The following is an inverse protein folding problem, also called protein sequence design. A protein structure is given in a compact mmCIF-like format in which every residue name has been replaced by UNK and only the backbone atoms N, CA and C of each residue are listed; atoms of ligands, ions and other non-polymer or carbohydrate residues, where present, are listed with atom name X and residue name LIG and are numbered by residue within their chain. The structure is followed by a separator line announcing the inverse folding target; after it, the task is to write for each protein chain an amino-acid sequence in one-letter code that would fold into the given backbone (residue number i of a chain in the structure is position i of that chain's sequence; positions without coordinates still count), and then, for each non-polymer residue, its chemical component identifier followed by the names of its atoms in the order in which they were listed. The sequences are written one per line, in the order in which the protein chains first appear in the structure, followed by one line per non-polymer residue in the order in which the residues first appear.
data_IF_325962119587
#
_entry.id   IF_325962119587
#
_cell.length_a   1.000
_cell.length_b   1.000
_cell.length_c   1.000
_cell.angle_alpha   90.00
_cell.angle_beta   90.00
_cell.angle_gamma   90.00
#
_symmetry.space_group_name_H-M   'P 1'
#
loop_
_entity.id
_entity.type
_entity.pdbx_description
1 polymer ?
#
# COMPACT_ATOMS: atom_id res chain seq x y z
N UNK A 1 -15.28 11.51 12.49
CA UNK A 1 -14.73 10.94 11.74
C UNK A 1 -13.36 12.41 11.94
N UNK A 2 -11.95 12.00 11.44
CA UNK A 2 -11.45 13.64 11.43
C UNK A 2 -11.90 14.26 10.28
N UNK A 3 -11.20 15.52 10.39
CA UNK A 3 -11.07 16.44 8.65
C UNK A 3 -10.29 15.80 7.93
N UNK A 4 -9.00 15.64 8.64
CA UNK A 4 -8.27 14.45 6.92
C UNK A 4 -9.42 13.50 6.47
N UNK A 5 -9.94 12.37 7.03
CA UNK A 5 -10.93 11.48 6.51
C UNK A 5 -11.58 12.05 5.62
N UNK A 6 -12.39 13.01 5.91
CA UNK A 6 -13.32 13.40 5.31
C UNK A 6 -13.01 14.40 4.14
N UNK A 7 -11.60 14.82 4.00
CA UNK A 7 -11.44 15.67 3.06
C UNK A 7 -10.91 14.69 2.05
N UNK A 8 -10.09 13.48 2.59
CA UNK A 8 -9.52 12.17 1.75
C UNK A 8 -10.64 11.45 0.54
N UNK A 9 -12.12 11.50 1.38
CA UNK A 9 -12.92 10.63 1.15
C UNK A 9 -13.77 11.88 -0.39
N UNK A 10 -13.84 13.21 0.25
CA UNK A 10 -14.14 14.44 -1.00
C UNK A 10 -13.10 14.52 -2.29
N UNK A 11 -12.24 14.60 -2.10
CA UNK A 11 -10.73 14.48 -3.45
C UNK A 11 -10.96 13.04 -3.57
N UNK A 12 -11.24 11.99 -2.90
CA UNK A 12 -11.27 10.88 -3.67
C UNK A 12 -12.68 10.86 -4.67
N UNK A 13 -13.86 11.32 -4.56
CA UNK A 13 -15.00 11.46 -5.42
C UNK A 13 -14.78 12.47 -6.42
N UNK A 14 -13.73 13.78 -6.15
CA UNK A 14 -13.71 14.67 -7.52
C UNK A 14 -12.76 13.83 -7.97
N UNK A 15 -11.87 13.00 -7.78
CA UNK A 15 -10.70 12.55 -8.84
C UNK A 15 -11.72 10.91 -9.20
N UNK A 16 -13.16 10.65 -9.11
CA UNK A 16 -13.73 9.59 -9.28
C UNK A 16 -12.95 8.16 -9.13
N UNK A 17 -12.32 7.96 -7.91
CA UNK A 17 -12.43 7.30 -7.32
C UNK A 17 -12.94 6.67 -6.62
N UNK A 18 -13.59 5.56 -6.67
CA UNK A 18 -14.54 4.36 -5.93
C UNK A 18 -13.46 3.83 -5.20
N UNK A 19 -13.65 4.03 -3.78
CA UNK A 19 -13.31 2.98 -2.16
C UNK A 19 -14.57 2.16 -1.36
N UNK A 20 -14.15 0.78 -1.23
CA UNK A 20 -14.99 0.61 -0.27
C UNK A 20 -14.31 1.01 1.13
N UNK A 21 -15.38 1.31 1.99
CA UNK A 21 -14.56 1.81 3.10
C UNK A 21 -15.17 0.71 4.63
N UNK A 22 -14.09 0.49 5.33
CA UNK A 22 -14.07 -0.15 6.66
C UNK A 22 -13.41 0.57 7.70
N UNK A 23 -14.67 1.20 8.40
CA UNK A 23 -13.97 1.06 10.08
C UNK A 23 -13.61 -0.42 10.69
N UNK A 24 -12.39 0.20 11.35
CA UNK A 24 -11.80 -0.89 12.23
C UNK A 24 -10.87 -0.23 13.58
N UNK A 25 -11.27 -0.67 14.91
CA UNK A 25 -10.71 -0.44 15.81
C UNK A 25 -9.23 -1.84 15.71
N UNK A 26 -8.20 -0.86 15.99
CA UNK A 26 -6.86 -2.04 16.18
C UNK A 26 -6.50 -1.55 17.12
N UNK A 27 -5.44 -2.70 18.21
CA UNK A 27 -4.41 -2.49 19.17
C UNK A 27 -3.41 -2.09 18.84
N UNK A 28 -3.01 -0.77 19.47
CA UNK A 28 -1.94 -0.23 19.63
C UNK A 28 -1.25 -0.07 21.05
N UNK A 29 0.41 -0.70 20.75
CA UNK A 29 0.88 -0.62 22.39
C UNK A 29 1.88 0.32 22.36
N UNK A 30 1.77 1.48 23.83
CA UNK A 30 2.34 2.50 23.89
C UNK A 30 3.92 1.93 24.21
N UNK A 31 4.40 3.12 24.45
CA UNK A 31 5.66 3.02 25.09
C UNK A 31 6.03 2.53 26.44
N UNK A 32 4.34 2.97 27.16
CA UNK A 32 4.72 2.37 28.61
C UNK A 32 4.14 1.11 28.75
N UNK A 33 4.12 0.40 27.28
CA UNK A 33 3.56 -1.21 27.51
C UNK A 33 2.06 -1.22 27.43
N UNK A 34 1.19 0.25 27.28
CA UNK A 34 -0.14 0.18 27.98
C UNK A 34 -0.87 -0.35 26.28
N UNK A 35 -1.76 -1.13 26.39
CA UNK A 35 -2.42 -0.99 24.96
C UNK A 35 -3.29 -0.27 24.73
N UNK A 36 -3.74 0.20 23.86
CA UNK A 36 -5.11 1.39 23.35
C UNK A 36 -5.49 1.04 21.60
N UNK A 37 -6.77 1.36 21.79
CA UNK A 37 -7.47 1.38 20.91
C UNK A 37 -6.98 2.06 19.93
N UNK A 38 -6.27 2.02 18.51
CA UNK A 38 -6.59 3.18 17.45
C UNK A 38 -7.65 2.97 16.65
N UNK A 39 -8.64 3.85 15.99
CA UNK A 39 -9.53 3.71 15.57
C UNK A 39 -8.53 3.82 13.81
N UNK A 40 -9.01 3.15 12.81
CA UNK A 40 -8.55 2.99 11.63
C UNK A 40 -9.36 3.21 10.54
N UNK A 41 -9.55 3.45 9.53
CA UNK A 41 -10.45 3.82 8.30
C UNK A 41 -10.07 3.44 6.92
N UNK A 42 -10.31 2.64 6.96
CA UNK A 42 -9.64 1.49 5.70
C UNK A 42 -10.55 1.62 4.26
N UNK A 43 -9.95 2.15 3.22
CA UNK A 43 -10.26 2.66 2.28
C UNK A 43 -9.80 1.15 0.64
N UNK A 44 -10.76 0.62 0.05
CA UNK A 44 -10.05 -0.68 -0.72
C UNK A 44 -10.75 -0.17 -2.04
N UNK A 45 -9.65 -0.36 -3.03
CA UNK A 45 -10.19 -0.14 -4.54
C UNK A 45 -9.32 -1.47 -5.60
N UNK A 46 -9.35 -1.69 -6.76
CA UNK A 46 -8.87 -2.21 -7.11
C UNK A 46 -8.09 -1.10 -8.67
N UNK A 47 -7.26 -1.41 -8.47
CA UNK A 47 -6.59 -0.30 -9.74
C UNK A 47 -5.87 -1.32 -11.44
N UNK A 48 -6.22 -1.11 -12.02
CA UNK A 48 -5.60 -1.48 -13.37
C UNK A 48 -4.35 -1.32 -13.59
N UNK A 49 -2.99 -1.56 -13.39
CA UNK A 49 -1.81 -0.80 -13.64
C UNK A 49 -1.48 -1.47 -15.09
N UNK A 50 -1.73 -2.23 -15.01
CA UNK A 50 -1.76 -2.94 -17.45
C UNK A 50 -2.50 -3.29 -17.49
N UNK A 51 -2.94 -3.70 -19.06
CA UNK A 51 -3.80 -4.45 -19.69
C UNK A 51 -3.68 -5.78 -19.39
N UNK A 52 -3.10 -6.46 -18.59
CA UNK A 52 -3.06 -7.85 -17.97
C UNK A 52 -3.24 -7.93 -16.72
N UNK A 53 -3.48 -6.78 -15.21
CA UNK A 53 -3.06 -7.12 -14.40
C UNK A 53 -4.04 -5.80 -13.67
N UNK A 54 -4.82 -6.01 -12.57
CA UNK A 54 -5.43 -5.36 -11.81
C UNK A 54 -4.58 -6.41 -10.51
N UNK A 55 -5.04 -4.74 -9.44
CA UNK A 55 -4.32 -5.04 -8.39
C UNK A 55 -4.90 -4.32 -7.26
N UNK A 56 -5.00 -5.12 -6.11
CA UNK A 56 -5.90 -4.79 -5.08
C UNK A 56 -5.17 -3.35 -4.27
N UNK A 57 -5.96 -2.57 -3.87
CA UNK A 57 -5.21 -1.23 -3.59
C UNK A 57 -6.01 -1.23 -2.22
N UNK A 58 -4.47 -0.74 -1.13
CA UNK A 58 -5.65 -0.26 0.14
C UNK A 58 -5.00 1.07 0.67
N UNK A 59 -5.92 2.10 1.09
CA UNK A 59 -5.28 3.28 1.81
C UNK A 59 -5.77 3.23 3.69
N UNK A 60 -4.90 2.95 4.38
CA UNK A 60 -5.63 3.11 5.63
C UNK A 60 -5.56 4.35 6.52
N UNK A 61 -6.25 5.58 7.13
CA UNK A 61 -5.75 6.25 7.80
C UNK A 61 -6.30 5.82 9.53
N UNK A 62 -5.35 6.15 10.39
CA UNK A 62 -5.28 6.35 11.52
C UNK A 62 -6.51 7.69 12.02
N UNK A 63 -7.50 7.41 12.34
CA UNK A 63 -8.74 8.44 11.96
C UNK A 63 -8.50 8.64 13.77
N UNK A 64 -7.90 10.29 14.17
CA UNK A 64 -8.05 10.77 14.91
C UNK A 64 -8.39 12.26 15.24
N UNK A 65 -8.78 12.75 16.21
CA UNK A 65 -9.24 14.06 16.25
C UNK A 65 -7.91 15.46 16.69
N UNK A 66 -6.74 14.75 16.06
CA UNK A 66 -5.14 15.33 15.73
C UNK A 66 -5.09 15.51 14.69
N UNK A 67 -4.36 17.35 14.51
CA UNK A 67 -4.03 18.10 13.08
C UNK A 67 -2.76 16.82 12.48
N UNK A 68 -2.56 16.24 11.94
CA UNK A 68 -1.85 14.50 11.45
C UNK A 68 -2.41 14.00 12.09
N UNK A 69 -2.34 13.06 11.47
CA UNK A 69 -2.84 11.47 10.84
C UNK A 69 -1.66 10.67 10.15
N UNK A 70 -1.44 9.63 10.63
CA UNK A 70 -0.19 8.38 9.83
C UNK A 70 -1.41 7.77 9.09
N UNK A 71 -1.17 7.27 7.78
CA UNK A 71 -1.52 6.59 6.88
C UNK A 71 -0.49 5.57 6.64
N UNK A 72 -1.05 4.94 5.80
CA UNK A 72 -0.57 3.54 5.32
C UNK A 72 -1.58 3.72 3.90
N UNK A 73 -0.72 3.35 2.06
CA UNK A 73 -0.93 2.73 1.10
C UNK A 73 -0.29 1.42 0.48
N UNK A 74 -1.10 0.80 0.42
CA UNK A 74 -0.40 -0.46 -0.34
C UNK A 74 -1.32 -0.91 -1.72
N UNK A 75 -0.42 -1.73 -2.58
CA UNK A 75 -0.57 -2.17 -3.84
C UNK A 75 -0.75 -4.15 -3.46
N UNK A 76 -1.69 -4.50 -3.14
CA UNK A 76 -2.07 -6.41 -3.03
C UNK A 76 -1.60 -7.00 -4.09
N UNK A 77 -1.04 -8.44 -3.66
CA UNK A 77 -1.68 -9.57 -4.89
C UNK A 77 -0.69 -9.13 -6.01
N UNK A 78 0.47 -8.24 -5.83
CA UNK A 78 1.36 -8.08 -7.26
C UNK A 78 1.86 -9.63 -7.10
N UNK A 79 2.38 -10.61 -6.55
CA UNK A 79 2.62 -11.60 -6.62
C UNK A 79 2.94 -12.36 -5.74
N UNK A 80 3.84 -13.68 -6.02
CA UNK A 80 3.94 -14.50 -4.89
C UNK A 80 5.62 -15.02 -5.22
N UNK A 81 5.98 -15.23 -4.00
CA UNK A 81 7.51 -15.92 -3.91
C UNK A 81 6.95 -17.84 -4.18
N UNK A 82 7.46 -18.21 -4.90
CA UNK A 82 7.63 -19.60 -5.22
C UNK A 82 8.45 -20.50 -4.86
N UNK A 83 9.74 -19.82 -4.91
CA UNK A 83 10.83 -20.87 -4.27
C UNK A 83 11.67 -20.13 -2.98
N UNK A 84 10.87 -20.88 -1.81
CA UNK A 84 11.34 -20.04 -0.34
C UNK A 84 12.64 -20.47 -0.71
N UNK A 85 13.80 -21.60 -1.28
CA UNK A 85 15.35 -21.15 -0.86
C UNK A 85 16.20 -20.12 -1.52
N UNK A 86 15.25 -19.08 -2.17
CA UNK A 86 15.68 -18.15 -2.98
C UNK A 86 15.39 -17.11 -2.38
N UNK A 87 14.61 -16.87 -0.91
CA UNK A 87 14.03 -15.76 -0.45
C UNK A 87 15.47 -14.77 0.21
N UNK A 88 16.72 -15.52 -0.02
CA UNK A 88 17.84 -14.24 0.29
C UNK A 88 18.50 -13.53 -0.88
N UNK A 89 18.22 -13.98 -1.98
CA UNK A 89 18.17 -13.54 -3.07
C UNK A 89 17.07 -12.81 -4.09
N UNK A 90 15.72 -12.72 -3.55
CA UNK A 90 14.80 -12.45 -3.80
C UNK A 90 14.62 -11.28 -3.04
N UNK A 91 15.31 -10.88 -1.81
CA UNK A 91 15.25 -9.78 -0.99
C UNK A 91 16.33 -8.97 -1.35
N UNK A 92 17.27 -9.16 -1.74
CA UNK A 92 18.37 -8.64 -2.03
C UNK A 92 18.07 -7.99 -3.46
N UNK A 93 17.47 -8.40 -4.45
CA UNK A 93 16.80 -7.60 -5.62
C UNK A 93 15.75 -7.17 -5.32
N UNK A 94 14.81 -6.95 -4.60
CA UNK A 94 13.71 -5.84 -4.06
C UNK A 94 14.37 -5.04 -3.34
N UNK A 95 15.50 -5.45 -2.42
CA UNK A 95 16.04 -4.30 -2.04
C UNK A 95 16.74 -3.13 -2.92
N UNK A 96 17.18 -3.89 -4.06
CA UNK A 96 17.76 -2.98 -5.40
C UNK A 96 16.78 -1.75 -5.83
N UNK A 97 15.96 -2.38 -5.93
CA UNK A 97 14.68 -1.80 -6.75
C UNK A 97 14.19 -0.37 -5.73
N UNK A 98 13.94 -0.99 -4.67
CA UNK A 98 13.66 -0.14 -3.37
C UNK A 98 14.65 1.25 -2.91
N UNK A 99 16.11 0.68 -3.51
CA UNK A 99 16.90 1.31 -3.35
C UNK A 99 16.61 2.91 -4.46
N UNK A 100 16.85 2.67 -5.54
CA UNK A 100 16.54 3.41 -6.44
C UNK A 100 15.56 3.84 -7.35
N UNK A 101 14.73 2.80 -7.49
CA UNK A 101 13.29 2.65 -8.58
C UNK A 101 12.21 2.96 -7.94
N UNK A 102 11.98 2.46 -6.79
CA UNK A 102 10.61 2.20 -6.35
C UNK A 102 9.99 4.10 -5.52
N UNK A 103 10.86 4.73 -5.59
CA UNK A 103 10.79 6.43 -5.10
C UNK A 103 10.05 6.25 -3.62
N UNK A 104 9.32 6.86 -3.28
CA UNK A 104 8.60 6.78 -2.06
C UNK A 104 7.57 5.43 -1.74
N UNK A 105 7.72 4.42 -2.14
CA UNK A 105 7.24 3.01 -2.20
C UNK A 105 8.61 2.09 -1.45
N UNK A 106 7.80 0.53 -0.99
CA UNK A 106 8.96 0.05 -1.08
C UNK A 106 7.90 -1.71 -1.04
N UNK A 107 8.68 -2.48 -1.96
CA UNK A 107 8.14 -3.59 -2.18
C UNK A 107 9.01 -4.89 -0.86
N UNK A 108 7.86 -5.17 -0.48
CA UNK A 108 8.17 -6.33 0.94
C UNK A 108 7.29 -7.59 0.71
N UNK A 109 7.70 -8.77 1.27
CA UNK A 109 7.50 -10.08 1.53
C UNK A 109 6.53 -10.45 2.30
N UNK A 110 5.33 -10.49 2.27
CA UNK A 110 4.25 -10.78 3.61
C UNK A 110 4.85 -12.61 4.41
N UNK A 111 4.21 -12.87 5.06
CA UNK A 111 4.87 -14.23 5.86
C UNK A 111 4.42 -15.10 4.71
N UNK A 112 3.39 -15.26 4.14
CA UNK A 112 2.67 -16.18 3.09
C UNK A 112 3.66 -15.93 2.13
N UNK A 113 4.39 -14.98 1.39
CA UNK A 113 5.24 -14.63 0.48
C UNK A 113 4.15 -13.91 -0.51
N UNK A 114 3.27 -13.62 -0.24
CA UNK A 114 2.62 -12.35 -1.02
C UNK A 114 3.85 -10.86 -1.26
N UNK A 115 3.82 -10.65 -2.65
CA UNK A 115 4.66 -9.34 -2.56
C UNK A 115 3.43 -8.36 -2.36
N UNK A 116 3.99 -7.07 -1.84
CA UNK A 116 3.05 -6.11 -1.43
C UNK A 116 4.15 -5.26 -1.93
N UNK A 117 3.49 -3.91 -2.52
CA UNK A 117 4.42 -2.27 -2.56
C UNK A 117 3.78 -1.13 -1.74
N UNK A 118 4.29 -1.17 -0.93
CA UNK A 118 3.79 -0.04 0.31
C UNK A 118 4.58 1.12 0.58
N UNK A 119 3.48 1.92 0.71
CA UNK A 119 4.18 3.36 1.03
C UNK A 119 3.23 3.78 2.58
N UNK A 120 4.43 4.18 3.91
CA UNK A 120 4.09 4.95 4.95
C UNK A 120 4.25 6.59 4.91
N UNK A 121 3.24 7.04 5.41
CA UNK A 121 2.95 8.76 5.67
C UNK A 121 2.67 9.28 6.63
N UNK A 122 3.00 10.59 6.70
CA UNK A 122 2.19 11.68 7.96
C UNK A 122 1.20 12.33 6.63
N UNK A 123 0.29 12.57 7.17
CA UNK A 123 -0.75 13.64 6.28
C UNK A 123 -1.39 14.84 7.36
N UNK A 124 -1.31 15.74 7.01
CA UNK A 124 -2.30 17.12 7.74
C UNK A 124 -4.21 16.70 6.94
N UNK A 125 -4.45 17.89 7.17
CA UNK A 125 -5.91 18.37 6.54
C UNK A 125 -6.03 18.57 4.94
N UNK A 126 -4.56 19.07 4.43
CA UNK A 126 -4.18 19.07 2.87
C UNK A 126 -3.91 17.28 2.57
N UNK A 127 -4.62 16.85 2.86
CA UNK A 127 -4.45 15.54 1.82
C UNK A 127 -4.25 15.40 0.49
N UNK A 128 -4.13 16.28 -0.47
CA UNK A 128 -3.68 16.34 -1.88
C UNK A 128 -2.43 15.67 -1.79
N UNK A 129 -1.67 15.83 -1.04
CA UNK A 129 0.05 15.01 -1.76
C UNK A 129 -0.56 13.45 -1.62
N UNK A 130 -1.30 13.25 -0.40
CA UNK A 130 -1.94 12.00 0.04
C UNK A 130 -2.39 10.96 -1.00
N UNK A 131 -3.08 12.00 -1.70
CA UNK A 131 -3.79 11.13 -2.63
C UNK A 131 -3.08 11.34 -3.51
N UNK A 132 -2.09 12.21 -4.39
CA UNK A 132 -1.19 12.25 -5.48
C UNK A 132 -0.06 10.75 -5.29
N UNK A 133 0.19 10.50 -4.41
CA UNK A 133 1.07 9.32 -4.19
C UNK A 133 0.29 8.23 -3.86
N UNK A 134 -0.88 8.02 -3.69
CA UNK A 134 -1.84 6.69 -4.41
C UNK A 134 -1.99 6.29 -5.64
N UNK A 135 -2.38 7.73 -6.37
CA UNK A 135 -2.30 8.03 -8.17
C UNK A 135 -1.31 7.55 -8.63
N UNK A 136 0.03 7.97 -8.41
CA UNK A 136 1.19 7.87 -8.54
C UNK A 136 1.48 6.35 -8.63
N UNK A 137 1.77 6.07 -7.94
CA UNK A 137 1.87 4.50 -6.70
C UNK A 137 1.59 3.59 -8.08
N UNK A 138 -0.03 3.32 -8.59
CA UNK A 138 0.17 2.43 -9.58
C UNK A 138 1.04 2.60 -10.46
N UNK A 139 1.53 4.16 -11.30
CA UNK A 139 2.47 4.20 -12.68
C UNK A 139 3.69 4.07 -12.34
N UNK A 140 4.09 4.02 -11.06
CA UNK A 140 5.27 3.63 -10.34
C UNK A 140 5.23 2.14 -10.52
N UNK A 141 4.47 1.28 -10.16
CA UNK A 141 4.11 -0.44 -10.37
C UNK A 141 4.29 -0.87 -11.72
N UNK A 142 3.44 0.44 -12.03
CA UNK A 142 3.60 -0.51 -13.67
C UNK A 142 4.65 -0.13 -14.64
N UNK A 143 5.52 0.23 -13.89
CA UNK A 143 7.31 0.79 -14.45
C UNK A 143 8.00 -0.28 -14.19
N UNK A 144 7.18 -0.79 -12.79
CA UNK A 144 8.39 -2.05 -11.96
C UNK A 144 8.28 -3.09 -12.47
N UNK A 145 7.05 -3.76 -12.96
CA UNK A 145 5.99 -5.06 -13.49
C UNK A 145 7.69 -5.54 -14.32
N UNK A 146 8.08 -5.17 -15.02
CA UNK A 146 8.58 -5.74 -15.78
C UNK A 146 10.22 -6.16 -15.49
N UNK A 147 10.47 -5.92 -14.09
CA UNK A 147 12.29 -5.37 -13.36
C UNK A 147 11.63 -6.80 -12.37
N UNK A 148 10.63 -6.82 -11.66
CA UNK A 148 9.82 -8.03 -10.81
C UNK A 148 9.98 -9.21 -11.71
N UNK A 149 9.56 -9.10 -12.78
CA UNK A 149 9.34 -10.19 -13.71
C UNK A 149 11.08 -11.14 -14.27
N UNK A 150 12.23 -10.20 -13.63
CA UNK A 150 13.34 -10.84 -13.97
C UNK A 150 13.91 -12.11 -12.73
N UNK A 151 13.58 -11.01 -11.32
CA UNK A 151 13.87 -12.07 -10.51
C UNK A 151 13.29 -13.42 -10.13
N UNK A 152 14.04 -14.08 -10.53
CA UNK A 152 13.93 -15.69 -10.24
C UNK A 152 12.95 -16.01 -8.77
N UNK A 153 12.36 -16.94 -9.52
CA UNK A 153 11.36 -17.62 -7.33
C UNK A 153 10.21 -16.55 -7.75
N UNK A 154 10.18 -15.61 -8.33
CA UNK A 154 8.67 -15.27 -7.93
C UNK A 154 7.67 -15.53 -9.34
N UNK A 155 6.53 -15.77 -8.78
CA UNK A 155 4.99 -15.91 -9.84
C UNK A 155 4.28 -14.13 -9.79
N UNK A 156 4.40 -13.86 -10.62
CA UNK A 156 3.38 -11.97 -11.10
C UNK A 156 2.19 -12.48 -11.54
N UNK A 157 1.95 -13.95 -12.20
CA UNK A 157 0.75 -13.92 -12.95
C UNK A 157 -0.70 -13.79 -11.61
N UNK A 158 -1.44 -12.98 -12.78
CA UNK A 158 -3.14 -12.58 -11.87
C UNK A 158 -3.81 -13.74 -11.59
N UNK A 159 -3.67 -14.46 -10.53
CA UNK A 159 -4.46 -15.54 -9.97
C UNK A 159 -5.80 -15.25 -9.60
N UNK A 160 -6.88 -16.13 -10.14
CA UNK A 160 -7.91 -15.32 -10.49
C UNK A 160 -8.47 -16.16 -9.43
N UNK A 161 -8.98 -15.29 -8.36
CA UNK A 161 -10.26 -15.83 -7.15
C UNK A 161 -11.15 -16.39 -7.51
#
# INVERSE_FOLDING_TARGET
MSVITDNFKHLAQEKKIQFKTKDIEAPIRKKDGEEVKQQQIVFQTALRVNQNKAVACGVIIHDADVPRANYQITYNKIGYVTDRNRLPEIVTELNEINAMRSGYYRFVISGDGEIIMRHLGITGEDVKPMMDVFVFGGRILNALLPELEKIEGLDLTQRKN
#
